data_IF_741663831662
#
_entry.id   IF_741663831662
#
_cell.length_a   1.000
_cell.length_b   1.000
_cell.length_c   1.000
_cell.angle_alpha   90.00
_cell.angle_beta   90.00
_cell.angle_gamma   90.00
#
_symmetry.space_group_name_H-M   'P 1'
#
loop_
_entity.id
_entity.type
_entity.pdbx_description
1 polymer ?
#
# COMPACT_ATOMS: atom_id res chain seq x y z
N UNK A 1 7.71 5.59 -44.90
CA UNK A 1 7.22 5.48 -43.55
C UNK A 1 8.83 4.93 -43.02
N UNK A 2 9.04 5.48 -41.76
CA UNK A 2 10.04 4.98 -40.89
C UNK A 2 9.96 4.03 -40.05
N UNK A 3 10.41 3.09 -39.80
CA UNK A 3 10.99 1.90 -39.62
C UNK A 3 11.00 2.12 -38.03
N UNK A 4 11.61 2.87 -37.55
CA UNK A 4 11.60 3.44 -35.81
C UNK A 4 10.72 3.83 -35.36
N UNK A 5 9.08 4.10 -36.12
CA UNK A 5 8.28 5.02 -35.42
C UNK A 5 7.41 3.64 -35.05
N UNK A 6 7.14 2.44 -36.03
CA UNK A 6 6.51 1.78 -35.78
C UNK A 6 6.55 0.83 -34.14
N UNK A 7 8.13 0.94 -34.11
CA UNK A 7 8.72 0.36 -33.20
C UNK A 7 8.39 1.04 -31.76
N UNK A 8 9.02 2.60 -31.50
CA UNK A 8 8.78 3.06 -30.41
C UNK A 8 7.08 3.37 -30.25
N UNK A 9 5.86 3.20 -31.17
CA UNK A 9 4.85 3.02 -31.27
C UNK A 9 4.16 1.51 -30.19
N UNK A 10 4.46 0.47 -30.69
CA UNK A 10 4.39 -0.87 -30.36
C UNK A 10 5.15 -0.86 -28.90
N UNK A 11 6.30 -0.57 -28.37
CA UNK A 11 7.13 -0.34 -26.86
C UNK A 11 5.79 0.59 -26.18
N UNK A 12 5.57 1.58 -26.40
CA UNK A 12 4.64 2.48 -25.53
C UNK A 12 3.21 1.88 -25.41
N UNK A 13 2.81 0.90 -26.23
CA UNK A 13 1.61 0.01 -25.72
C UNK A 13 1.34 -0.74 -24.63
N UNK A 14 2.83 -1.51 -25.12
CA UNK A 14 2.81 -2.42 -24.39
C UNK A 14 3.61 -2.13 -22.94
N UNK A 15 4.02 -0.95 -22.55
CA UNK A 15 4.29 -0.40 -21.14
C UNK A 15 2.87 -0.50 -20.41
N UNK A 16 2.02 0.55 -21.89
CA UNK A 16 0.92 1.09 -20.63
C UNK A 16 0.02 -0.58 -20.52
N UNK A 17 -0.16 -1.71 -21.39
CA UNK A 17 -0.71 -2.53 -21.35
C UNK A 17 -0.18 -3.34 -19.78
N UNK A 18 1.21 -3.73 -19.90
CA UNK A 18 1.63 -4.01 -18.40
C UNK A 18 1.38 -2.97 -17.31
N UNK A 19 1.42 -1.86 -17.33
CA UNK A 19 0.97 -0.98 -16.14
C UNK A 19 0.11 -1.56 -15.86
N UNK A 20 -1.54 -1.29 -16.58
CA UNK A 20 -2.85 -1.82 -16.52
C UNK A 20 -3.14 -2.92 -16.40
N UNK A 21 -2.30 -4.17 -16.62
CA UNK A 21 -2.20 -5.48 -15.71
C UNK A 21 -1.77 -5.50 -14.53
N UNK A 22 -0.42 -4.33 -13.97
CA UNK A 22 -0.06 -4.84 -12.76
C UNK A 22 -0.81 -4.33 -11.63
N UNK A 23 -1.73 -2.84 -12.43
CA UNK A 23 -2.85 -2.56 -11.59
C UNK A 23 -3.91 -3.35 -11.41
N UNK A 24 -4.50 -4.06 -12.54
CA UNK A 24 -5.66 -5.12 -12.08
C UNK A 24 -5.20 -5.97 -11.49
N UNK A 25 -4.37 -6.32 -11.71
CA UNK A 25 -3.93 -7.53 -10.37
C UNK A 25 -3.48 -7.11 -9.05
N UNK A 26 -3.32 -6.24 -8.71
CA UNK A 26 -3.36 -5.56 -7.18
C UNK A 26 -4.67 -5.21 -6.98
N UNK A 27 -5.63 -4.56 -7.71
CA UNK A 27 -7.10 -4.14 -7.68
C UNK A 27 -8.06 -5.47 -7.31
N UNK A 28 -7.49 -6.79 -7.78
CA UNK A 28 -8.33 -8.56 -7.45
C UNK A 28 -7.31 -8.45 -6.02
N UNK A 29 -6.50 -8.45 -5.48
CA UNK A 29 -5.74 -8.70 -4.26
C UNK A 29 -6.20 -7.83 -3.27
N UNK A 30 -6.79 -6.52 -3.69
CA UNK A 30 -6.81 -5.75 -2.75
C UNK A 30 -8.42 -5.92 -2.35
N UNK A 31 -9.46 -6.12 -3.11
CA UNK A 31 -11.20 -6.90 -3.44
C UNK A 31 -10.90 -8.47 -2.08
N UNK A 32 -9.80 -9.37 -2.90
CA UNK A 32 -10.01 -10.47 -1.78
C UNK A 32 -9.57 -10.15 -0.19
N UNK A 33 -8.59 -9.17 -0.40
CA UNK A 33 -8.21 -9.21 1.50
C UNK A 33 -9.03 -7.85 2.16
N UNK A 34 -9.98 -6.89 1.03
CA UNK A 34 -10.82 -6.80 1.45
C UNK A 34 -12.62 -7.43 2.27
N UNK A 35 -12.33 -8.46 1.10
CA UNK A 35 -13.29 -9.77 1.81
C UNK A 35 -13.07 -10.47 2.69
N UNK A 36 -12.03 -10.90 3.04
CA UNK A 36 -11.37 -11.34 4.34
C UNK A 36 -11.38 -10.47 5.08
N UNK A 37 -10.75 -9.54 5.24
CA UNK A 37 -11.01 -8.53 6.42
C UNK A 37 -11.95 -8.27 7.01
N UNK A 38 -13.34 -8.02 5.70
CA UNK A 38 -14.52 -7.71 6.47
C UNK A 38 -15.15 -9.16 7.06
N UNK A 39 -14.63 -10.40 6.87
CA UNK A 39 -15.82 -11.28 7.06
C UNK A 39 -14.83 -11.99 8.55
N UNK A 40 -13.41 -11.57 8.88
CA UNK A 40 -12.84 -11.64 10.05
C UNK A 40 -13.45 -10.84 11.00
N UNK A 41 -13.75 -9.51 10.62
CA UNK A 41 -14.16 -8.66 11.77
C UNK A 41 -15.42 -8.42 12.27
N UNK A 42 -16.13 -8.98 10.74
CA UNK A 42 -17.82 -9.04 11.53
C UNK A 42 -17.76 -10.23 12.47
N UNK A 43 -17.23 -11.28 12.37
CA UNK A 43 -16.57 -12.51 13.11
C UNK A 43 -16.22 -12.10 15.06
N UNK A 44 -15.73 -10.94 14.55
CA UNK A 44 -15.43 -10.61 16.09
C UNK A 44 -15.68 -9.57 16.69
N UNK A 45 -16.67 -8.93 15.95
CA UNK A 45 -17.17 -7.51 16.05
C UNK A 45 -18.64 -7.94 17.53
N UNK A 46 -18.78 -9.13 17.23
CA UNK A 46 -19.45 -9.72 18.34
C UNK A 46 -19.35 -10.16 19.71
N UNK A 47 -17.98 -9.72 19.60
CA UNK A 47 -17.01 -10.01 20.87
C UNK A 47 -16.26 -8.69 21.11
N UNK A 48 -16.36 -7.93 20.62
CA UNK A 48 -15.35 -5.94 20.93
C UNK A 48 -16.55 -5.54 21.98
N UNK A 49 -17.77 -5.70 21.92
CA UNK A 49 -18.55 -5.27 22.64
C UNK A 49 -17.94 -5.45 23.88
N UNK A 50 -17.19 -6.17 24.50
CA UNK A 50 -16.14 -6.61 25.83
C UNK A 50 -14.70 -5.96 25.79
N UNK A 51 -14.44 -5.40 25.05
CA UNK A 51 -12.77 -4.76 24.43
C UNK A 51 -12.37 -3.58 24.68
N UNK A 52 -11.59 -2.60 25.81
CA UNK A 52 -11.36 -1.33 25.19
C UNK A 52 -10.79 -1.37 23.75
N UNK A 53 -11.19 0.27 23.37
CA UNK A 53 -11.85 0.50 22.40
C UNK A 53 -9.84 0.90 21.56
N UNK A 54 -8.94 0.66 21.91
CA UNK A 54 -7.52 0.79 21.98
C UNK A 54 -6.73 -0.15 21.27
N UNK A 55 -6.99 -1.00 20.84
CA UNK A 55 -6.20 -1.83 19.96
C UNK A 55 -6.89 -2.02 18.34
N UNK A 56 -5.73 -1.88 17.62
CA UNK A 56 -6.00 -1.70 16.32
C UNK A 56 -5.97 -3.40 15.99
N UNK A 57 -6.84 -4.39 15.80
CA UNK A 57 -6.93 -5.31 15.54
C UNK A 57 -6.47 -5.53 14.17
N UNK A 58 -5.57 -7.20 14.14
CA UNK A 58 -5.76 -7.59 12.31
C UNK A 58 -6.46 -7.34 11.72
N UNK A 59 -7.39 -7.79 11.47
CA UNK A 59 -8.92 -7.70 10.55
C UNK A 59 -8.85 -6.02 10.37
N UNK A 60 -8.95 -5.02 11.36
CA UNK A 60 -9.08 -3.29 11.13
C UNK A 60 -8.07 -3.47 9.94
N UNK A 61 -6.82 -3.83 10.02
CA UNK A 61 -5.45 -3.17 9.45
C UNK A 61 -5.30 -3.75 8.19
N UNK A 62 -5.77 -5.13 7.97
CA UNK A 62 -6.32 -5.78 6.81
C UNK A 62 -7.26 -5.01 5.69
N UNK A 63 -8.49 -4.49 6.16
CA UNK A 63 -9.20 -3.64 5.83
C UNK A 63 -8.49 -2.22 5.47
N UNK A 64 -7.97 -1.66 5.92
CA UNK A 64 -7.46 -0.69 5.63
C UNK A 64 -6.05 -0.37 4.74
N UNK A 65 -5.64 -1.07 4.35
CA UNK A 65 -4.39 -1.25 3.57
C UNK A 65 -5.07 -1.61 2.07
N UNK A 66 -6.01 -2.51 2.40
CA UNK A 66 -6.93 -3.20 1.59
C UNK A 66 -7.44 -2.36 0.33
N UNK A 67 -8.05 -1.02 1.40
CA UNK A 67 -8.55 0.30 0.96
C UNK A 67 -7.29 1.07 -0.09
N UNK A 68 -6.16 1.50 0.75
CA UNK A 68 -4.93 1.80 0.25
C UNK A 68 -4.28 1.55 -1.21
N UNK A 69 -4.17 -0.19 -1.00
CA UNK A 69 -4.20 -0.68 -2.31
C UNK A 69 -5.12 -0.61 -3.34
N UNK A 70 -6.19 -0.74 -3.27
CA UNK A 70 -7.18 -0.26 -4.04
C UNK A 70 -7.00 1.32 -5.02
N UNK A 71 -6.89 2.29 -4.13
CA UNK A 71 -6.48 3.41 -4.67
C UNK A 71 -5.37 3.46 -5.50
N UNK A 72 -4.31 2.99 -5.25
CA UNK A 72 -3.27 2.98 -5.80
C UNK A 72 -3.33 2.06 -6.93
N UNK A 73 -4.53 1.02 -6.84
CA UNK A 73 -4.75 0.17 -8.70
C UNK A 73 -5.44 1.47 -9.23
N UNK A 74 -6.44 2.01 -8.92
CA UNK A 74 -7.46 2.96 -9.82
C UNK A 74 -6.29 3.58 -10.52
N UNK A 75 -5.44 4.62 -9.14
CA UNK A 75 -4.21 5.71 -9.82
C UNK A 75 -3.06 5.00 -11.14
N UNK A 76 -3.24 3.84 -11.04
CA UNK A 76 -2.14 3.08 -11.76
C UNK A 76 -3.30 3.21 -13.32
N UNK A 77 -4.17 2.31 -12.94
CA UNK A 77 -5.43 2.59 -14.29
C UNK A 77 -5.38 3.42 -15.03
N UNK A 78 -5.95 4.37 -14.31
CA UNK A 78 -6.34 6.20 -14.60
C UNK A 78 -5.22 6.40 -15.43
N UNK A 79 -3.69 6.11 -14.65
CA UNK A 79 -2.29 6.83 -15.09
C UNK A 79 -2.10 6.22 -16.48
N UNK A 80 -2.65 4.91 -16.70
CA UNK A 80 -2.15 4.37 -17.76
C UNK A 80 -3.22 5.09 -19.17
N UNK A 81 -4.30 5.15 -18.88
CA UNK A 81 -5.61 5.33 -19.77
C UNK A 81 -5.41 6.86 -20.01
N UNK A 82 -5.17 7.85 -19.08
CA UNK A 82 -5.53 9.39 -19.44
C UNK A 82 -3.93 9.49 -20.00
N UNK A 83 -3.10 8.84 -20.04
CA UNK A 83 -1.62 9.40 -20.60
C UNK A 83 -0.78 10.64 -19.63
N UNK A 84 -1.81 10.59 -18.27
CA UNK A 84 -1.19 11.80 -17.91
C UNK A 84 -0.06 11.85 -17.21
N UNK A 85 1.71 12.28 -17.53
CA UNK A 85 3.00 12.15 -16.80
C UNK A 85 2.64 12.97 -15.02
N UNK A 86 1.72 13.55 -14.55
CA UNK A 86 1.16 13.59 -13.12
C UNK A 86 0.83 11.90 -12.11
N UNK A 87 -0.09 11.73 -13.17
CA UNK A 87 -0.68 10.45 -12.39
C UNK A 87 0.42 9.22 -12.34
N UNK A 88 0.77 8.85 -13.63
CA UNK A 88 1.84 7.51 -14.03
C UNK A 88 3.23 7.89 -12.71
N UNK A 89 3.63 9.60 -12.37
CA UNK A 89 4.25 9.91 -11.43
C UNK A 89 4.27 9.47 -10.19
N UNK A 90 2.76 9.77 -9.81
CA UNK A 90 2.34 9.62 -8.31
C UNK A 90 1.94 8.17 -8.02
N UNK A 91 1.50 7.18 -9.37
CA UNK A 91 1.60 6.13 -8.98
C UNK A 91 3.02 5.26 -8.44
N UNK A 92 3.47 5.93 -9.41
CA UNK A 92 5.53 5.43 -9.37
C UNK A 92 5.96 5.65 -7.71
N UNK A 93 5.54 6.49 -7.55
CA UNK A 93 6.01 7.09 -6.23
C UNK A 93 5.11 6.07 -4.96
N UNK A 94 3.99 5.87 -5.08
CA UNK A 94 2.99 5.20 -4.09
C UNK A 94 3.41 3.59 -4.10
N UNK A 95 3.98 2.68 -5.39
CA UNK A 95 4.91 1.77 -5.30
C UNK A 95 5.76 1.84 -4.62
N UNK A 96 6.87 3.04 -4.84
CA UNK A 96 8.24 2.75 -4.40
C UNK A 96 8.08 2.53 -2.25
N UNK A 97 7.09 3.96 -2.94
CA UNK A 97 6.50 4.07 -0.84
C UNK A 97 6.15 2.61 -0.05
N UNK A 98 5.66 1.87 -0.78
CA UNK A 98 4.87 0.60 -0.25
C UNK A 98 6.22 -0.35 -0.35
N UNK A 99 6.81 -0.15 -1.44
CA UNK A 99 8.19 -1.11 -1.13
C UNK A 99 9.02 -0.89 -0.26
N UNK A 100 9.14 0.51 0.18
CA UNK A 100 10.21 0.79 1.46
C UNK A 100 9.42 0.44 2.43
N UNK A 101 8.43 0.36 2.48
CA UNK A 101 7.73 0.34 3.74
C UNK A 101 8.18 -1.34 4.18
N UNK A 102 7.72 -2.33 3.06
CA UNK A 102 7.55 -3.66 3.06
C UNK A 102 8.85 -3.85 3.40
N UNK A 103 10.35 -3.12 2.63
CA UNK A 103 11.89 -3.56 3.40
C UNK A 103 11.81 -3.14 4.53
N UNK A 104 11.35 -2.54 5.43
CA UNK A 104 11.70 -1.62 6.88
C UNK A 104 10.40 -2.78 7.34
N UNK A 105 9.43 -3.48 7.10
CA UNK A 105 8.77 -4.62 7.89
C UNK A 105 9.36 -5.37 8.11
N UNK A 106 10.24 -6.36 6.93
CA UNK A 106 10.92 -7.21 6.28
C UNK A 106 11.90 -7.53 7.15
N UNK A 107 12.88 -6.31 7.55
CA UNK A 107 13.83 -6.07 8.46
C UNK A 107 13.59 -6.22 9.83
N UNK A 108 12.51 -4.89 10.52
CA UNK A 108 11.83 -5.18 11.69
C UNK A 108 11.29 -6.70 11.68
N UNK A 109 10.47 -7.50 10.95
CA UNK A 109 10.21 -8.94 11.75
C UNK A 109 11.33 -9.68 11.88
N UNK A 110 12.58 -9.60 11.07
CA UNK A 110 13.78 -10.54 11.03
C UNK A 110 14.67 -10.03 12.52
N UNK A 111 14.62 -8.71 12.89
CA UNK A 111 15.34 -8.31 14.54
C UNK A 111 14.39 -8.81 15.29
N UNK A 112 13.28 -8.48 14.87
CA UNK A 112 12.22 -9.44 16.25
C UNK A 112 12.14 -10.62 16.34
N UNK A 113 12.07 -11.55 15.37
CA UNK A 113 12.06 -13.07 15.31
C UNK A 113 12.17 -13.16 16.91
N UNK A 114 12.86 -13.41 17.19
CA UNK A 114 13.57 -14.17 19.01
C UNK A 114 12.58 -13.53 19.87
N UNK A 115 12.30 -12.13 19.61
CA UNK A 115 11.11 -11.58 20.87
C UNK A 115 9.82 -12.18 20.66
N UNK A 116 9.58 -12.40 19.37
CA UNK A 116 8.30 -12.77 19.29
C UNK A 116 8.09 -14.21 19.48
N UNK A 117 8.87 -15.56 19.63
CA UNK A 117 9.03 -16.56 20.02
C UNK A 117 8.90 -16.40 21.64
N UNK A 118 9.41 -15.97 22.42
CA UNK A 118 9.77 -15.60 23.77
C UNK A 118 8.51 -15.06 24.22
N UNK A 119 7.43 -14.08 23.48
CA UNK A 119 6.55 -13.23 23.48
C UNK A 119 5.11 -14.53 23.48
N UNK A 120 5.16 -15.42 22.45
CA UNK A 120 4.32 -16.48 22.31
C UNK A 120 4.62 -17.28 23.48
N UNK A 121 5.24 -17.85 23.43
CA UNK A 121 5.82 -18.47 25.26
C UNK A 121 5.07 -17.98 26.55
N UNK A 122 5.66 -17.26 26.49
CA UNK A 122 4.64 -16.06 27.63
C UNK A 122 3.45 -16.07 27.50
N UNK A 123 2.98 -15.25 26.37
CA UNK A 123 1.04 -15.23 26.75
C UNK A 123 0.84 -16.08 26.74
N UNK A 124 0.93 -17.88 26.35
CA UNK A 124 0.36 -18.99 26.14
C UNK A 124 0.26 -19.69 27.47
N UNK A 125 1.65 -19.40 28.59
CA UNK A 125 1.85 -20.03 29.54
C UNK A 125 0.59 -18.77 30.39
N UNK A 126 0.19 -17.77 30.23
CA UNK A 126 -0.45 -16.71 30.69
C UNK A 126 -1.53 -17.47 30.79
N UNK A 127 -1.84 -17.48 29.41
CA UNK A 127 -3.28 -18.03 28.61
C UNK A 127 -4.33 -19.36 29.74
N UNK A 128 -3.44 -20.08 29.78
CA UNK A 128 -3.41 -21.35 30.03
C UNK A 128 -3.24 -20.89 32.07
N UNK A 129 -2.82 -20.37 32.74
CA UNK A 129 -2.86 -20.42 33.86
C UNK A 129 -4.47 -19.59 34.17
N UNK A 130 -5.03 -18.38 33.24
CA UNK A 130 -5.95 -17.53 32.93
C UNK A 130 -7.25 -18.45 32.64
N UNK A 131 -7.10 -19.68 32.65
CA UNK A 131 -7.90 -20.55 31.49
C UNK A 131 -9.62 -20.94 32.76
N UNK A 132 -9.15 -21.16 33.54
CA UNK A 132 -10.58 -21.53 34.67
C UNK A 132 -11.50 -20.10 34.94
N UNK A 133 -10.68 -18.64 35.01
CA UNK A 133 -10.99 -17.60 35.66
C UNK A 133 -11.66 -16.92 33.91
N UNK A 134 -11.58 -17.06 33.24
CA UNK A 134 -11.34 -16.02 31.65
C UNK A 134 -12.29 -17.26 30.82
N UNK A 135 -13.97 -17.09 30.67
CA UNK A 135 -14.33 -17.99 29.69
C UNK A 135 -13.60 -17.89 27.91
N UNK A 136 -13.49 -16.53 28.00
CA UNK A 136 -12.78 -16.32 26.44
C UNK A 136 -11.58 -16.66 26.19
N UNK A 137 -10.69 -16.48 27.23
CA UNK A 137 -9.37 -17.27 26.99
C UNK A 137 -9.55 -18.98 27.41
N UNK A 138 -10.66 -19.39 27.83
CA UNK A 138 -10.84 -20.88 27.81
C UNK A 138 -11.22 -21.33 26.41
N UNK A 139 -11.96 -20.23 25.58
CA UNK A 139 -13.11 -20.85 24.59
C UNK A 139 -11.30 -20.98 23.50
N UNK A 140 -10.26 -19.84 23.23
CA UNK A 140 -9.28 -19.31 22.49
C UNK A 140 -8.96 -20.75 22.63
N UNK A 141 -8.27 -21.11 23.92
CA UNK A 141 -7.77 -22.46 24.31
C UNK A 141 -8.10 -23.68 23.36
N UNK A 142 -9.75 -23.72 23.88
CA UNK A 142 -9.95 -25.19 23.32
C UNK A 142 -10.27 -24.97 21.71
N UNK A 143 -10.43 -23.79 21.18
CA UNK A 143 -10.59 -24.02 19.69
C UNK A 143 -9.37 -23.91 19.57
N UNK A 144 -7.78 -23.71 20.23
CA UNK A 144 -6.95 -24.00 19.63
C UNK A 144 -6.56 -25.39 19.64
N UNK A 145 -6.95 -26.14 21.29
CA UNK A 145 -6.70 -27.41 20.96
C UNK A 145 -7.37 -28.91 20.27
N UNK A 146 -8.15 -27.87 19.80
CA UNK A 146 -9.23 -28.82 18.49
C UNK A 146 -8.65 -28.83 17.10
N UNK A 147 -8.46 -27.26 16.70
CA UNK A 147 -7.55 -26.71 15.65
C UNK A 147 -6.16 -27.70 15.33
N UNK A 148 -5.76 -27.46 16.28
CA UNK A 148 -4.05 -28.12 16.52
C UNK A 148 -4.17 -29.30 16.37
N UNK A 149 -5.04 -30.30 17.07
CA UNK A 149 -4.99 -31.47 17.82
C UNK A 149 -3.67 -31.78 18.60
N UNK A 150 -3.81 -30.79 19.85
CA UNK A 150 -2.89 -30.82 20.29
C UNK A 150 -3.40 -30.89 22.18
N UNK A 151 -2.74 -30.99 22.91
CA UNK A 151 -2.82 -30.71 24.28
C UNK A 151 -2.10 -30.57 25.44
N UNK A 152 -2.40 -29.43 26.01
CA UNK A 152 -1.54 -28.71 27.07
C UNK A 152 -0.80 -27.69 26.59
N UNK A 153 0.23 -27.24 27.32
CA UNK A 153 1.34 -25.77 26.62
C UNK A 153 2.46 -27.02 25.74
N UNK A 154 3.28 -27.79 26.37
CA UNK A 154 4.18 -28.85 26.09
C UNK A 154 3.86 -30.23 25.90
N UNK A 155 3.01 -30.54 27.43
CA UNK A 155 2.56 -31.47 27.09
C UNK A 155 1.03 -31.68 27.89
N UNK A 156 0.04 -32.68 27.71
CA UNK A 156 -1.09 -32.66 28.18
C UNK A 156 -0.95 -32.90 29.44
N UNK A 157 0.31 -33.20 30.64
CA UNK A 157 0.55 -33.42 31.48
C UNK A 157 0.45 -31.67 32.24
N UNK A 158 0.58 -30.48 31.56
CA UNK A 158 0.76 -29.41 31.96
C UNK A 158 -0.81 -29.11 32.84
N UNK A 159 -1.95 -29.60 32.11
CA UNK A 159 -2.85 -29.56 32.99
C UNK A 159 -3.00 -30.29 34.47
N UNK A 160 -2.28 -30.96 35.16
CA UNK A 160 -2.08 -30.87 36.36
C UNK A 160 -1.84 -29.38 37.23
N UNK A 161 -1.43 -28.59 36.60
CA UNK A 161 -1.14 -27.67 37.35
C UNK A 161 -2.56 -26.59 37.52
N UNK A 162 -3.37 -27.22 36.78
CA UNK A 162 -4.54 -26.80 36.96
C UNK A 162 -6.10 -27.62 37.46
N UNK A 163 -6.26 -28.60 37.02
CA UNK A 163 -6.84 -29.55 36.97
C UNK A 163 -5.98 -30.31 38.43
N UNK A 164 -6.80 -31.08 39.26
CA UNK A 164 -6.09 -32.36 39.93
C UNK A 164 -6.12 -33.39 39.79
N UNK A 165 -5.34 -34.29 39.69
CA UNK A 165 -5.56 -35.44 38.89
C UNK A 165 -6.47 -36.33 39.83
N UNK A 166 -7.30 -37.22 39.33
CA UNK A 166 -8.40 -38.23 39.87
C UNK A 166 -7.84 -39.63 39.35
N UNK A 167 -7.82 -40.35 40.29
CA UNK A 167 -7.47 -41.81 40.66
C UNK A 167 -5.79 -42.41 39.64
N UNK A 168 -5.07 -41.11 39.68
CA UNK A 168 -3.63 -41.03 39.26
C UNK A 168 -3.75 -40.81 38.00
N UNK A 169 -4.74 -40.27 37.52
CA UNK A 169 -4.94 -39.93 35.77
C UNK A 169 -4.96 -38.36 35.61
N UNK A 170 -4.31 -37.91 34.52
CA UNK A 170 -4.54 -36.45 34.08
C UNK A 170 -5.98 -36.07 33.92
N UNK A 171 -6.54 -35.32 34.30
CA UNK A 171 -7.60 -34.67 33.90
C UNK A 171 -7.17 -33.63 32.99
N UNK A 172 -7.50 -33.67 31.81
CA UNK A 172 -7.86 -32.28 30.67
C UNK A 172 -9.40 -32.27 30.29
N UNK A 173 -9.35 -31.03 29.76
CA UNK A 173 -10.78 -30.27 29.18
C UNK A 173 -10.95 -31.67 27.93
N UNK A 174 -12.25 -31.36 27.76
CA UNK A 174 -12.89 -31.83 26.24
C UNK A 174 -12.62 -31.50 25.08
N UNK A 175 -11.79 -30.51 25.13
CA UNK A 175 -11.58 -29.68 24.06
C UNK A 175 -9.92 -30.61 23.47
N UNK A 176 -9.26 -31.28 24.09
CA UNK A 176 -8.27 -31.99 24.45
C UNK A 176 -8.05 -33.30 24.38
N UNK A 177 -9.69 -34.12 23.64
CA UNK A 177 -9.83 -35.18 23.86
C UNK A 177 -10.21 -35.56 22.08
N UNK A 178 -9.46 -36.18 21.48
CA UNK A 178 -9.45 -37.47 20.50
C UNK A 178 -10.48 -38.32 20.08
N UNK A 179 -10.87 -38.82 21.60
CA UNK A 179 -12.00 -39.98 21.75
C UNK A 179 -12.64 -40.01 22.35
N UNK A 180 -14.19 -39.58 22.59
CA UNK A 180 -14.72 -39.41 23.38
C UNK A 180 -15.66 -40.70 23.84
N UNK A 181 -16.04 -40.86 25.27
CA UNK A 181 -16.57 -41.96 25.67
C UNK A 181 -18.56 -42.14 24.89
N UNK A 182 -19.15 -42.82 24.28
CA UNK A 182 -20.35 -43.36 23.69
C UNK A 182 -20.87 -42.83 25.41
N UNK A 183 -21.78 -41.68 25.48
CA UNK A 183 -22.42 -41.26 26.25
C UNK A 183 -21.92 -41.15 27.63
N UNK A 184 -20.63 -40.85 27.72
CA UNK A 184 -20.11 -39.93 28.64
C UNK A 184 -19.08 -38.67 28.49
N UNK A 185 -18.76 -38.26 29.31
CA UNK A 185 -17.83 -36.69 29.32
C UNK A 185 -16.90 -37.04 30.08
N UNK A 186 -16.39 -38.43 29.34
CA UNK A 186 -14.94 -38.77 30.06
C UNK A 186 -14.12 -38.98 28.90
N UNK A 187 -13.01 -38.64 28.42
CA UNK A 187 -12.16 -38.68 27.69
C UNK A 187 -11.11 -40.22 27.66
N UNK A 188 -11.35 -40.79 26.46
CA UNK A 188 -10.74 -42.19 26.16
C UNK A 188 -9.37 -41.88 26.05
N UNK A 189 -9.15 -41.18 24.86
CA UNK A 189 -7.90 -40.83 24.42
C UNK A 189 -7.74 -39.07 24.06
N UNK A 190 -6.33 -38.45 24.88
CA UNK A 190 -5.83 -37.24 24.31
C UNK A 190 -4.94 -37.07 23.43
N UNK A 191 -4.78 -36.02 22.79
CA UNK A 191 -4.16 -35.30 22.07
C UNK A 191 -2.44 -35.61 22.83
N UNK A 192 -1.84 -36.30 21.99
CA UNK A 192 -0.10 -36.43 22.90
C UNK A 192 0.87 -35.34 22.63
N UNK A 193 0.76 -33.88 21.60
CA UNK A 193 1.65 -33.45 21.42
C UNK A 193 1.05 -32.10 22.01
N UNK A 194 2.00 -31.25 22.81
CA UNK A 194 1.63 -29.82 23.10
C UNK A 194 1.36 -28.81 22.40
N UNK A 195 0.96 -27.87 22.56
CA UNK A 195 0.19 -26.72 21.62
C UNK A 195 1.68 -26.01 21.40
N UNK A 196 2.20 -25.94 22.16
CA UNK A 196 3.27 -24.80 22.01
C UNK A 196 3.93 -24.90 20.68
N UNK A 197 4.98 -26.25 20.83
CA UNK A 197 5.46 -26.89 19.72
C UNK A 197 4.95 -26.99 18.55
N UNK A 198 4.02 -27.41 18.84
CA UNK A 198 3.12 -27.71 17.43
C UNK A 198 2.74 -25.87 16.72
N UNK A 199 2.22 -25.20 17.46
CA UNK A 199 2.16 -23.66 16.94
C UNK A 199 3.53 -23.51 16.38
N UNK A 200 4.23 -23.36 17.06
CA UNK A 200 5.88 -23.08 16.65
C UNK A 200 6.11 -23.57 14.96
N UNK A 201 5.84 -24.87 15.14
CA UNK A 201 6.50 -25.54 13.91
C UNK A 201 5.05 -24.69 12.64
N UNK A 202 4.11 -25.02 12.86
CA UNK A 202 2.96 -24.21 11.97
C UNK A 202 3.69 -22.55 11.39
N UNK A 203 3.95 -22.02 12.53
CA UNK A 203 4.21 -20.70 12.49
C UNK A 203 5.60 -20.78 11.36
N UNK A 204 6.82 -21.48 11.77
CA UNK A 204 7.81 -21.64 10.62
C UNK A 204 7.14 -22.11 9.19
N UNK A 205 6.46 -22.64 9.61
CA UNK A 205 6.03 -23.57 7.83
C UNK A 205 5.31 -22.13 7.34
N UNK A 206 4.53 -21.58 7.91
CA UNK A 206 3.62 -20.41 7.32
C UNK A 206 4.58 -19.08 7.07
N UNK A 207 5.29 -19.06 8.16
CA UNK A 207 6.44 -17.30 7.81
C UNK A 207 6.91 -17.83 6.37
N UNK A 208 7.00 -19.26 5.82
CA UNK A 208 7.98 -19.45 4.46
C UNK A 208 7.08 -18.80 3.35
N UNK A 209 5.87 -19.09 3.37
CA UNK A 209 5.12 -19.14 2.84
C UNK A 209 4.51 -17.69 2.74
N UNK A 210 4.46 -16.72 3.65
CA UNK A 210 4.70 -15.83 4.29
C UNK A 210 5.75 -14.90 3.25
N UNK A 211 6.86 -15.49 3.49
CA UNK A 211 7.98 -14.21 2.69
C UNK A 211 8.38 -14.70 1.73
N UNK A 212 8.38 -16.05 0.73
CA UNK A 212 7.69 -15.81 -0.47
C UNK A 212 6.62 -15.21 -1.17
N UNK A 213 5.68 -15.04 -0.43
CA UNK A 213 4.45 -13.51 -1.00
C UNK A 213 5.08 -12.28 -1.07
N UNK A 214 5.78 -12.51 0.25
CA UNK A 214 6.00 -10.40 0.00
C UNK A 214 7.57 -10.47 -1.01
N UNK A 215 8.52 -11.61 -1.50
CA UNK A 215 9.34 -11.16 -2.51
C UNK A 215 8.59 -10.81 -3.54
N UNK A 216 7.94 -11.59 -4.09
CA UNK A 216 6.89 -11.93 -5.03
C UNK A 216 6.20 -10.54 -5.14
N UNK A 217 5.48 -10.40 -4.16
CA UNK A 217 5.12 -8.78 -4.21
C UNK A 217 6.07 -7.46 -4.39
N UNK A 218 7.07 -7.61 -3.60
CA UNK A 218 8.55 -6.85 -4.03
C UNK A 218 8.68 -6.63 -5.10
N UNK A 219 9.22 -8.16 -6.07
CA UNK A 219 9.36 -8.23 -7.54
C UNK A 219 8.54 -7.27 -8.24
N UNK A 220 7.16 -7.43 -8.19
CA UNK A 220 6.15 -6.93 -9.30
C UNK A 220 5.80 -5.60 -8.59
N UNK A 221 6.13 -4.82 -7.62
CA UNK A 221 6.13 -3.46 -7.55
C UNK A 221 7.79 -2.71 -7.74
N UNK A 222 8.88 -2.95 -7.69
CA UNK A 222 9.81 -3.02 -8.17
C UNK A 222 9.64 -2.96 -9.92
N UNK A 223 9.24 -3.88 -10.57
CA UNK A 223 9.09 -3.50 -12.25
C UNK A 223 7.68 -2.78 -12.42
N UNK A 224 7.41 -2.16 -11.57
CA UNK A 224 5.92 -1.51 -11.90
C UNK A 224 6.41 -0.08 -11.68
N UNK A 225 7.44 0.05 -10.48
CA UNK A 225 8.27 1.29 -10.70
C UNK A 225 9.15 1.69 -12.14
N UNK A 226 9.78 0.58 -12.28
CA UNK A 226 10.31 0.71 -13.54
C UNK A 226 9.48 1.32 -14.77
N UNK A 227 8.47 0.24 -14.67
CA UNK A 227 7.62 0.74 -15.80
C UNK A 227 7.11 2.04 -15.67
N UNK A 228 6.70 2.39 -14.84
CA UNK A 228 5.96 3.85 -14.35
C UNK A 228 7.18 5.40 -15.01
N UNK A 229 8.42 4.67 -14.59
CA UNK A 229 9.70 5.89 -14.90
C UNK A 229 9.72 5.48 -16.22
N UNK A 230 9.70 4.42 -17.18
CA UNK A 230 9.41 3.88 -18.24
C UNK A 230 8.95 5.43 -19.33
N UNK A 231 7.53 5.18 -18.98
CA UNK A 231 6.39 5.36 -18.63
C UNK A 231 6.27 7.05 -19.23
N UNK A 232 6.82 7.24 -17.96
CA UNK A 232 7.09 8.74 -17.52
C UNK A 232 7.91 9.68 -18.63
N UNK A 233 9.10 9.34 -18.65
CA UNK A 233 10.29 9.43 -19.84
C UNK A 233 9.55 9.65 -21.03
N UNK A 234 9.03 8.53 -21.37
CA UNK A 234 8.27 8.43 -22.66
C UNK A 234 7.58 9.57 -23.14
N UNK A 235 6.19 9.70 -22.27
CA UNK A 235 4.79 10.67 -22.23
C UNK A 235 6.07 12.59 -22.17
N UNK A 236 7.21 11.99 -21.59
CA UNK A 236 7.42 13.67 -21.37
C UNK A 236 8.10 14.14 -22.82
N UNK A 237 8.91 12.86 -23.52
CA UNK A 237 9.76 12.83 -24.44
C UNK A 237 8.68 13.17 -25.91
N UNK A 238 7.40 12.49 -25.80
CA UNK A 238 6.59 12.78 -26.51
C UNK A 238 5.95 14.06 -26.90
N UNK A 239 5.47 14.74 -25.68
CA UNK A 239 5.26 15.85 -25.30
C UNK A 239 6.05 17.09 -25.73
N UNK A 240 7.89 17.30 -25.46
CA UNK A 240 8.93 17.91 -26.16
C UNK A 240 8.53 17.57 -27.36
N UNK A 241 8.23 16.52 -28.49
CA UNK A 241 8.48 16.47 -29.93
C UNK A 241 7.49 16.62 -30.41
N UNK A 242 6.50 17.00 -30.17
CA UNK A 242 5.11 17.56 -30.38
C UNK A 242 5.36 18.85 -30.20
N UNK A 243 5.83 19.66 -29.06
CA UNK A 243 5.74 20.97 -28.87
C UNK A 243 7.22 21.93 -30.18
N UNK A 244 7.95 20.51 -30.62
CA UNK A 244 9.40 21.06 -30.79
C UNK A 244 8.75 21.06 -32.65
N UNK A 245 7.82 19.77 -33.33
CA UNK A 245 6.54 20.11 -34.63
C UNK A 245 5.80 21.35 -34.57
N UNK A 246 4.92 21.63 -33.73
CA UNK A 246 4.09 22.85 -33.53
C UNK A 246 5.16 23.94 -34.18
N UNK A 247 6.30 24.20 -33.58
CA UNK A 247 7.18 25.00 -34.00
C UNK A 247 7.68 25.22 -35.06
N UNK A 248 7.67 23.52 -35.88
CA UNK A 248 8.54 23.27 -37.31
C UNK A 248 6.75 24.02 -38.35
N UNK A 249 5.97 23.66 -37.84
CA UNK A 249 4.47 23.84 -38.67
C UNK A 249 4.37 25.29 -38.47
N UNK A 250 4.37 26.33 -37.45
CA UNK A 250 3.99 27.68 -37.51
C UNK A 250 5.34 27.92 -38.43
N UNK A 251 6.73 27.62 -38.23
CA UNK A 251 7.82 28.19 -39.33
C UNK A 251 7.10 28.08 -40.83
N UNK A 252 6.94 26.97 -41.26
CA UNK A 252 6.10 26.50 -42.75
C UNK A 252 5.21 27.14 -43.08
N UNK A 253 4.33 27.33 -42.09
CA UNK A 253 3.10 28.64 -42.92
C UNK A 253 3.29 29.73 -42.28
N UNK A 254 4.07 30.22 -42.49
CA UNK A 254 4.67 31.26 -42.15
C UNK A 254 4.19 32.31 -40.83
N UNK A 255 3.40 31.42 -40.00
CA UNK A 255 3.02 31.94 -38.73
C UNK A 255 3.78 31.90 -37.71
N UNK A 256 4.71 32.80 -38.01
CA UNK A 256 5.73 33.39 -36.83
C UNK A 256 4.90 34.43 -36.08
N UNK A 257 3.82 33.96 -35.24
CA UNK A 257 3.54 35.11 -34.37
C UNK A 257 4.63 35.41 -33.52
N UNK A 258 5.12 36.83 -33.78
CA UNK A 258 6.09 37.74 -32.85
C UNK A 258 5.69 37.39 -31.83
N UNK A 259 6.40 37.57 -30.67
CA UNK A 259 5.67 37.52 -29.28
C UNK A 259 5.09 39.20 -29.53
N UNK A 260 5.59 40.19 -29.95
CA UNK A 260 5.45 41.52 -30.47
C UNK A 260 3.74 41.67 -30.93
N UNK A 261 3.43 40.56 -31.86
CA UNK A 261 1.90 41.35 -32.21
C UNK A 261 0.61 40.93 -31.51
N UNK A 262 0.72 40.33 -30.48
CA UNK A 262 -0.52 40.27 -29.84
C UNK A 262 -0.84 41.25 -28.47
N UNK A 263 0.09 41.64 -28.20
CA UNK A 263 0.36 43.12 -27.44
C UNK A 263 -0.21 44.07 -28.51
N UNK A 264 0.34 44.57 -29.88
CA UNK A 264 -0.26 45.07 -29.76
C UNK A 264 -1.76 45.86 -30.85
N UNK A 265 -2.25 44.01 -30.70
CA UNK A 265 -3.26 43.60 -30.79
C UNK A 265 -4.59 43.77 -29.28
N UNK A 266 -3.95 43.87 -28.39
CA UNK A 266 -4.81 44.28 -27.00
C UNK A 266 -4.57 45.72 -26.94
N UNK A 267 -3.29 46.20 -27.68
CA UNK A 267 -3.24 48.07 -27.43
C UNK A 267 -4.32 48.95 -28.46
N UNK A 268 -4.84 47.71 -29.74
CA UNK A 268 -5.67 48.68 -30.63
C UNK A 268 -7.19 48.57 -29.91
N UNK A 269 -7.40 47.13 -29.39
CA UNK A 269 -8.83 47.10 -28.51
C UNK A 269 -9.15 48.00 -27.63
N UNK A 270 -7.90 48.56 -26.92
CA UNK A 270 -8.32 49.27 -25.78
C UNK A 270 -8.42 50.63 -25.92
N UNK A 271 -8.51 51.11 -27.06
CA UNK A 271 -8.44 52.82 -27.35
C UNK A 271 -9.77 52.53 -28.12
N UNK A 272 -10.69 51.85 -28.71
CA UNK A 272 -11.80 52.27 -28.98
C UNK A 272 -12.94 52.25 -27.71
N UNK A 273 -12.69 52.27 -27.06
CA UNK A 273 -13.93 52.16 -25.40
C UNK A 273 -13.81 53.05 -24.42
N UNK A 274 -13.09 54.64 -24.52
CA UNK A 274 -13.28 55.41 -23.38
C UNK A 274 -13.67 56.75 -24.10
N UNK A 275 -14.43 57.16 -24.13
CA UNK A 275 -15.38 58.40 -24.26
C UNK A 275 -16.62 58.18 -22.49
N UNK A 276 -16.61 58.56 -22.53
CA UNK A 276 -17.27 59.73 -21.21
C UNK A 276 -16.65 60.19 -19.57
N UNK A 277 -16.33 61.05 -18.88
CA UNK A 277 -16.09 61.34 -17.79
C UNK A 277 -17.25 62.08 -17.03
N UNK A 278 -17.45 62.27 -16.17
CA UNK A 278 -16.62 63.02 -15.23
C UNK A 278 -16.58 62.49 -13.58
N UNK A 279 -15.12 63.08 -13.43
CA UNK A 279 -14.79 63.59 -12.18
C UNK A 279 -15.56 63.90 -10.84
N UNK A 280 -15.13 64.25 -9.50
CA UNK A 280 -13.51 64.41 -8.73
C UNK A 280 -13.83 63.47 -7.78
N UNK A 281 -12.58 62.80 -6.66
CA UNK A 281 -11.95 63.13 -5.40
C UNK A 281 -10.49 62.84 -4.99
N UNK A 282 -10.18 63.79 -4.80
CA UNK A 282 -8.38 63.80 -4.50
C UNK A 282 -7.64 62.59 -3.38
N UNK A 283 -6.66 61.92 -3.03
CA UNK A 283 -5.55 63.24 -3.12
C UNK A 283 -4.60 62.33 -2.83
N UNK A 284 -3.09 62.96 -3.04
CA UNK A 284 -2.30 62.80 -2.74
C UNK A 284 -1.14 61.78 -1.93
N UNK A 285 0.25 61.28 -1.78
CA UNK A 285 1.26 61.56 -0.82
C UNK A 285 2.38 60.25 -1.15
N UNK A 286 3.34 60.11 -2.12
CA UNK A 286 4.64 60.42 -2.05
C UNK A 286 5.61 59.54 -1.32
N UNK A 287 6.68 59.84 -1.10
CA UNK A 287 8.41 58.82 -0.71
C UNK A 287 8.67 57.27 -0.62
N UNK A 288 9.64 56.92 -1.38
CA UNK A 288 10.75 57.54 -1.69
C UNK A 288 12.29 56.89 -2.02
N UNK A 289 12.23 56.70 -2.73
CA UNK A 289 13.90 56.13 -3.38
C UNK A 289 15.20 55.26 -2.54
N UNK A 290 15.34 53.91 -3.32
CA UNK A 290 16.52 53.75 -3.28
C UNK A 290 17.23 53.40 -4.41
N UNK A 291 18.30 53.80 -5.50
CA UNK A 291 19.13 53.86 -6.06
C UNK A 291 20.07 52.35 -6.19
N UNK A 292 20.02 51.25 -7.24
CA UNK A 292 21.53 50.58 -7.35
C UNK A 292 21.01 50.31 -9.10
N UNK A 293 21.98 51.33 -9.87
CA UNK A 293 22.52 50.66 -11.55
C UNK A 293 23.48 49.92 -11.46
N UNK A 294 23.52 49.03 -12.60
CA UNK A 294 24.53 49.11 -13.67
C UNK A 294 24.01 47.90 -14.89
N UNK A 295 23.75 48.86 -15.65
CA UNK A 295 24.14 48.23 -17.30
C UNK A 295 24.31 46.73 -17.51
N UNK A 296 23.80 46.51 -18.73
CA UNK A 296 24.54 45.61 -20.20
C UNK A 296 25.46 44.76 -20.75
N UNK A 297 24.63 43.98 -20.85
CA UNK A 297 25.07 43.28 -22.39
C UNK A 297 24.70 42.12 -23.03
N UNK A 298 23.91 42.23 -24.08
CA UNK A 298 23.33 40.96 -25.39
C UNK A 298 24.50 41.21 -26.06
N UNK A 299 24.18 40.17 -27.57
CA UNK A 299 24.73 38.61 -27.56
C UNK A 299 25.94 38.13 -28.40
N UNK A 300 26.42 37.06 -28.52
CA UNK A 300 26.89 36.81 -29.70
C UNK A 300 26.68 35.63 -30.17
N UNK A 301 26.28 35.41 -31.10
CA UNK A 301 26.28 34.20 -32.52
C UNK A 301 27.23 34.58 -33.38
N UNK A 302 27.86 32.83 -33.65
CA UNK A 302 28.83 32.87 -35.05
C UNK A 302 28.18 31.69 -35.81
N UNK A 303 27.99 32.46 -36.75
CA UNK A 303 27.52 31.85 -38.43
C UNK A 303 28.81 30.46 -38.55
N UNK A 304 28.52 29.85 -39.64
CA UNK A 304 30.07 29.35 -40.75
C UNK A 304 30.09 27.46 -39.72
N UNK A 305 29.99 26.13 -40.79
CA UNK A 305 30.03 26.55 -42.54
C UNK A 305 29.05 25.24 -42.45
#
# INVERSE_FOLDING_TARGET
MNPNSNNLNAGMRLIKFIIFIISFMFGLTALLLLAVGSTISTIFDDFDIFMDDHFFTPANLMIFISICLMIIAIVGCIGAIKESTMLVNIFGALLFLVFAMELTAAVLAYMMHGQVTYMLTRTMNDAFMNYKENTYVASGIDFLQTNLECCGIDSPDDWSRIYEPKDNKTVVPDSCCEILAPGESECMQFFQYGCLPRLNFIIEKSAMLIASGALTVAFVQFLGVICAFMLAKTIRRTKSIRAARRWQLQQALGVMTNPFSFDKQMEANSVNSRQYDPEPEYTQMEKSDNNANTNTYLPHSPSVM
#
